data_IF_978773849479
#
_entry.id   IF_978773849479
#
_cell.length_a   1.000
_cell.length_b   1.000
_cell.length_c   1.000
_cell.angle_alpha   90.00
_cell.angle_beta   90.00
_cell.angle_gamma   90.00
#
_symmetry.space_group_name_H-M   'P 1'
#
loop_
_entity.id
_entity.type
_entity.pdbx_description
1 polymer ?
#
# COMPACT_ATOMS: atom_id res chain seq x y z
N UNK A 1 21.98 -26.02 -36.96
CA UNK A 1 20.11 -26.40 -37.51
C UNK A 1 19.55 -24.94 -37.17
N UNK A 2 18.93 -24.35 -38.49
CA UNK A 2 18.04 -23.11 -38.40
C UNK A 2 17.04 -23.45 -38.72
N UNK A 3 15.77 -22.92 -38.05
CA UNK A 3 14.39 -22.70 -38.46
C UNK A 3 13.48 -21.78 -37.36
N UNK A 4 13.34 -20.50 -37.52
CA UNK A 4 11.62 -20.09 -37.67
C UNK A 4 12.21 -18.32 -37.96
N UNK A 5 11.66 -17.92 -39.35
CA UNK A 5 10.63 -18.06 -40.04
C UNK A 5 9.19 -17.19 -40.03
N UNK A 6 10.01 -16.18 -40.46
CA UNK A 6 9.20 -14.54 -39.98
C UNK A 6 8.21 -14.72 -41.06
N UNK A 7 7.14 -14.86 -40.39
CA UNK A 7 5.56 -14.81 -40.88
C UNK A 7 5.13 -13.22 -40.79
N UNK A 8 5.16 -11.99 -41.34
CA UNK A 8 4.56 -10.78 -41.36
C UNK A 8 2.97 -10.69 -42.20
N UNK A 9 2.03 -11.31 -41.83
CA UNK A 9 0.88 -11.31 -42.47
C UNK A 9 0.28 -10.08 -41.80
N UNK A 10 -0.04 -9.14 -42.90
CA UNK A 10 -0.79 -8.01 -43.02
C UNK A 10 -2.09 -8.26 -43.53
N UNK A 11 -3.34 -7.24 -42.37
CA UNK A 11 -4.09 -7.20 -42.80
C UNK A 11 -5.10 -6.01 -41.99
N UNK A 12 -5.59 -5.01 -42.02
CA UNK A 12 -7.05 -4.21 -41.80
C UNK A 12 -6.85 -3.09 -41.47
N UNK A 13 -7.28 -2.24 -42.59
CA UNK A 13 -7.31 -0.85 -42.40
C UNK A 13 -8.74 -0.86 -41.79
N UNK A 14 -9.54 0.54 -41.37
CA UNK A 14 -10.86 0.90 -41.09
C UNK A 14 -11.31 1.05 -39.86
N UNK A 15 -11.21 2.18 -39.49
CA UNK A 15 -12.41 3.42 -38.60
C UNK A 15 -13.77 2.85 -37.87
N UNK A 16 -13.60 3.96 -37.08
CA UNK A 16 -14.80 4.45 -36.92
C UNK A 16 -14.86 3.02 -35.71
N UNK A 17 -15.61 4.07 -34.25
CA UNK A 17 -15.97 4.76 -33.84
C UNK A 17 -16.66 4.71 -32.35
N UNK A 18 -16.81 5.62 -31.35
CA UNK A 18 -17.40 6.42 -30.44
C UNK A 18 -17.69 5.01 -29.46
N UNK A 19 -17.05 5.26 -27.72
CA UNK A 19 -17.55 3.97 -26.77
C UNK A 19 -16.71 4.40 -25.66
N UNK A 20 -17.04 5.75 -25.08
CA UNK A 20 -17.06 5.89 -23.65
C UNK A 20 -15.99 5.13 -22.66
N UNK A 21 -14.91 5.86 -22.23
CA UNK A 21 -13.80 5.00 -21.75
C UNK A 21 -12.97 5.96 -21.27
N UNK A 22 -13.40 6.88 -20.37
CA UNK A 22 -12.71 7.75 -19.43
C UNK A 22 -11.68 6.70 -17.71
N UNK A 23 -11.35 5.74 -18.77
CA UNK A 23 -10.68 4.65 -17.99
C UNK A 23 -9.33 5.16 -17.51
N UNK A 24 -9.31 6.30 -17.12
CA UNK A 24 -7.86 6.58 -16.16
C UNK A 24 -6.86 5.32 -15.60
N UNK A 25 -6.12 4.57 -16.98
CA UNK A 25 -5.24 3.69 -16.24
C UNK A 25 -4.24 4.16 -15.23
N UNK A 26 -4.83 4.29 -14.37
CA UNK A 26 -3.82 5.11 -13.15
C UNK A 26 -2.65 3.85 -13.11
N UNK A 27 -1.44 4.56 -13.83
CA UNK A 27 0.09 4.14 -13.81
C UNK A 27 0.35 3.73 -12.69
N UNK A 28 0.76 2.35 -12.58
CA UNK A 28 1.26 1.99 -10.96
C UNK A 28 2.30 2.62 -10.55
N UNK A 29 2.17 3.64 -9.88
CA UNK A 29 2.97 4.44 -9.57
C UNK A 29 4.39 4.24 -8.56
N UNK A 30 5.62 4.37 -9.56
CA UNK A 30 6.96 3.68 -8.46
C UNK A 30 6.51 3.13 -6.96
N UNK A 31 6.52 2.82 -5.82
CA UNK A 31 7.05 3.15 -4.80
C UNK A 31 7.28 4.29 -4.55
N UNK A 32 9.05 4.35 -4.63
CA UNK A 32 9.58 5.57 -4.72
C UNK A 32 9.07 6.95 -4.57
N UNK A 33 7.91 6.86 -5.08
CA UNK A 33 6.98 8.21 -5.27
C UNK A 33 5.27 8.06 -4.61
N UNK A 34 5.16 6.85 -4.30
CA UNK A 34 3.85 6.68 -3.73
C UNK A 34 3.59 7.35 -2.16
N UNK A 35 2.68 8.21 -1.91
CA UNK A 35 2.37 8.87 -0.99
C UNK A 35 1.85 7.96 0.40
N UNK A 36 1.76 8.50 1.68
CA UNK A 36 2.00 7.71 2.57
C UNK A 36 0.77 6.72 2.90
N UNK A 37 -0.21 7.66 2.58
CA UNK A 37 -1.57 7.17 2.54
C UNK A 37 -1.61 5.72 1.25
N UNK A 38 -1.46 5.56 0.10
CA UNK A 38 -0.88 4.89 -0.82
C UNK A 38 -0.46 3.66 -0.60
N UNK A 39 0.92 4.02 0.18
CA UNK A 39 1.36 2.58 1.16
C UNK A 39 0.87 2.22 2.03
N UNK A 40 0.40 2.71 2.77
CA UNK A 40 -0.85 2.45 3.87
C UNK A 40 -1.73 1.36 3.55
N UNK A 41 -2.69 1.71 1.99
CA UNK A 41 -3.46 1.14 1.57
C UNK A 41 -2.76 -0.35 0.82
N UNK A 42 -1.79 -0.47 0.22
CA UNK A 42 -1.12 -1.57 -0.06
C UNK A 42 -0.57 -2.35 0.55
N UNK A 43 -0.15 -2.10 1.75
CA UNK A 43 0.42 -2.68 2.81
C UNK A 43 -1.21 -3.55 3.65
N UNK A 44 -2.57 -2.64 3.47
CA UNK A 44 -3.52 -3.48 4.55
C UNK A 44 -4.16 -4.24 3.02
N UNK A 45 -3.92 -4.40 1.90
CA UNK A 45 -4.26 -5.41 0.91
C UNK A 45 -3.67 -6.51 1.01
N UNK A 46 -2.35 -6.50 1.51
CA UNK A 46 -1.37 -7.30 2.16
C UNK A 46 -1.50 -8.02 3.47
N UNK A 47 -1.81 -7.49 4.68
CA UNK A 47 -2.35 -7.82 5.64
C UNK A 47 -3.62 -6.88 6.09
N UNK A 48 -4.83 -7.82 6.15
CA UNK A 48 -6.22 -7.12 6.45
C UNK A 48 -6.03 -6.20 7.80
N UNK A 49 -5.35 -6.88 8.86
CA UNK A 49 -5.31 -6.88 10.28
C UNK A 49 -4.60 -5.72 10.62
N UNK A 50 -3.02 -5.14 9.30
CA UNK A 50 -2.03 -4.06 9.58
C UNK A 50 -2.80 -2.58 9.89
N UNK A 51 -4.37 -2.17 9.44
CA UNK A 51 -4.32 -1.02 9.58
C UNK A 51 -4.74 -1.07 11.05
N UNK A 52 -5.77 -1.69 11.75
CA UNK A 52 -6.32 -1.66 12.90
C UNK A 52 -4.96 -2.01 14.00
N UNK A 53 -3.72 -2.58 13.40
CA UNK A 53 -2.67 -2.40 14.57
C UNK A 53 -2.10 -1.52 14.48
N UNK A 54 -1.59 -0.62 13.35
CA UNK A 54 -0.97 0.19 13.17
C UNK A 54 -1.60 1.78 13.98
N UNK A 55 -3.52 1.62 13.86
CA UNK A 55 -3.98 2.29 14.58
C UNK A 55 -4.34 2.56 15.69
N UNK A 56 -4.22 1.29 16.48
CA UNK A 56 -3.63 1.27 17.93
C UNK A 56 -2.29 1.28 18.35
N UNK A 57 -1.08 1.13 17.69
CA UNK A 57 0.16 1.73 17.69
C UNK A 57 -0.26 3.74 17.60
N UNK A 58 -0.64 4.26 16.56
CA UNK A 58 -0.73 5.44 16.49
C UNK A 58 -1.38 6.25 17.60
N UNK A 59 -2.49 5.65 18.57
CA UNK A 59 -3.09 5.80 19.63
C UNK A 59 -2.39 5.90 20.75
N UNK A 60 -1.54 4.70 21.06
CA UNK A 60 -0.86 4.55 22.20
C UNK A 60 0.57 5.33 22.78
N UNK A 61 1.41 5.33 23.07
CA UNK A 61 2.65 6.00 23.80
C UNK A 61 3.62 4.51 23.70
N UNK A 62 3.43 3.30 24.30
CA UNK A 62 4.36 2.76 24.11
C UNK A 62 3.45 0.86 23.32
N UNK A 63 4.96 0.41 22.89
CA UNK A 63 4.30 -1.06 22.06
C UNK A 63 3.72 -1.80 23.04
N UNK A 64 4.06 -1.97 24.60
CA UNK A 64 3.11 -2.72 25.44
C UNK A 64 1.77 -2.26 25.58
N UNK A 65 1.49 -0.69 25.64
CA UNK A 65 0.27 -0.59 25.71
C UNK A 65 -0.67 -0.93 24.43
N UNK A 66 -0.16 -0.53 23.18
CA UNK A 66 -0.95 -1.30 22.11
C UNK A 66 -0.92 -2.78 21.88
N UNK A 67 -0.34 -3.57 22.59
CA UNK A 67 0.13 -5.20 22.78
C UNK A 67 -1.29 -6.00 23.79
N UNK A 68 -1.51 -4.96 24.78
CA UNK A 68 -2.34 -5.05 25.71
C UNK A 68 -3.62 -4.56 24.86
N UNK A 69 -3.78 -3.63 23.96
CA UNK A 69 -5.33 -3.32 23.50
C UNK A 69 -6.04 -3.95 22.28
N UNK A 70 -4.62 -4.62 21.65
CA UNK A 70 -4.55 -5.98 20.83
C UNK A 70 -4.82 -7.25 21.03
N UNK A 71 -4.91 -7.28 23.18
CA UNK A 71 -4.73 -8.85 22.98
C UNK A 71 -3.76 -9.42 22.64
N UNK A 72 -2.47 -9.22 21.93
CA UNK A 72 -1.47 -9.84 21.14
C UNK A 72 -0.60 -10.09 22.10
N UNK A 73 0.61 -10.56 22.35
CA UNK A 73 1.90 -10.45 22.78
C UNK A 73 2.74 -9.58 22.19
N UNK A 74 3.27 -8.83 23.02
CA UNK A 74 4.10 -7.86 22.41
C UNK A 74 5.59 -8.00 21.17
N UNK A 75 5.58 -9.28 21.72
CA UNK A 75 6.89 -10.01 20.48
C UNK A 75 6.55 -9.97 19.20
N UNK A 76 5.14 -10.76 19.30
CA UNK A 76 4.19 -10.49 17.75
C UNK A 76 3.88 -9.47 17.30
N UNK A 77 3.57 -8.73 18.23
CA UNK A 77 3.05 -7.14 18.05
C UNK A 77 4.73 -6.39 17.45
N UNK A 78 5.36 -6.76 17.86
CA UNK A 78 6.96 -6.15 17.37
C UNK A 78 7.18 -7.15 15.91
N UNK A 79 7.00 -8.33 15.92
CA UNK A 79 6.92 -8.73 14.43
C UNK A 79 6.27 -8.12 13.48
N UNK A 80 4.89 -7.83 13.92
CA UNK A 80 3.82 -6.96 12.60
C UNK A 80 4.41 -6.02 12.61
N UNK A 81 4.47 -5.16 13.60
CA UNK A 81 5.46 -3.77 13.24
C UNK A 81 6.57 -3.57 12.17
N UNK A 82 7.74 -4.56 12.28
CA UNK A 82 8.32 -5.00 11.56
C UNK A 82 7.97 -5.50 10.11
N UNK A 83 7.39 -6.12 10.39
CA UNK A 83 6.89 -6.30 8.87
C UNK A 83 6.17 -5.09 8.03
N UNK A 84 5.68 -4.29 8.89
CA UNK A 84 4.64 -3.34 8.63
C UNK A 84 5.98 -1.89 7.69
N UNK A 85 6.79 -1.85 8.99
CA UNK A 85 8.18 -0.80 8.69
C UNK A 85 8.70 -1.39 6.82
N UNK A 86 8.83 -2.56 6.37
CA UNK A 86 8.86 -2.89 5.65
C UNK A 86 8.23 -2.71 4.72
N UNK A 87 6.66 -2.89 4.71
CA UNK A 87 5.62 -3.04 3.69
C UNK A 87 5.89 -1.41 3.45
N UNK A 88 5.65 -0.66 4.33
CA UNK A 88 5.74 0.83 4.09
C UNK A 88 6.92 1.57 3.94
N UNK A 89 8.13 1.41 3.91
CA UNK A 89 9.27 1.88 3.61
C UNK A 89 9.73 2.62 4.90
N UNK A 90 9.13 2.69 5.40
CA UNK A 90 9.84 3.99 6.51
C UNK A 90 9.50 3.27 8.26
N UNK A 91 10.50 3.48 8.51
CA UNK A 91 10.36 3.08 10.34
C UNK A 91 9.63 4.11 10.90
N UNK A 92 8.33 3.48 11.71
CA UNK A 92 7.02 3.62 12.10
C UNK A 92 7.34 3.92 14.03
N UNK A 93 8.57 3.82 13.86
CA UNK A 93 9.34 3.85 15.48
C UNK A 93 9.78 5.17 15.65
N UNK A 94 10.98 5.61 15.19
CA UNK A 94 10.45 7.25 14.92
C UNK A 94 9.75 8.18 14.80
N UNK A 95 9.84 9.16 15.93
CA UNK A 95 8.64 10.52 15.69
C UNK A 95 8.35 10.89 14.62
N UNK A 96 9.80 11.17 13.44
CA UNK A 96 8.97 11.78 12.31
C UNK A 96 7.83 10.62 11.36
N UNK A 97 8.17 9.59 11.45
CA UNK A 97 7.54 8.08 10.73
C UNK A 97 5.98 8.01 11.48
N UNK A 98 5.83 8.49 12.37
CA UNK A 98 5.07 7.96 13.82
C UNK A 98 3.95 9.15 12.80
N UNK A 99 4.39 10.72 12.79
CA UNK A 99 3.48 11.52 12.48
C UNK A 99 3.19 11.32 11.49
N UNK A 100 3.92 10.86 9.99
CA UNK A 100 3.22 10.47 8.65
C UNK A 100 2.60 9.09 8.80
N UNK A 101 2.27 8.42 9.93
CA UNK A 101 1.58 7.10 9.88
C UNK A 101 0.26 7.88 10.23
N UNK A 102 -0.09 9.12 11.69
CA UNK A 102 -1.27 9.81 12.08
C UNK A 102 -1.67 10.33 10.93
N UNK A 103 -1.11 11.00 9.95
CA UNK A 103 -1.55 11.76 9.31
C UNK A 103 -2.17 10.94 7.91
N UNK A 104 -1.29 10.22 7.49
CA UNK A 104 -2.01 8.75 6.37
C UNK A 104 -3.38 8.71 6.75
N UNK A 105 -3.29 8.05 8.37
CA UNK A 105 -4.60 7.46 8.87
C UNK A 105 -5.40 8.81 8.85
N UNK A 106 -4.99 9.89 9.35
CA UNK A 106 -6.18 10.80 9.51
C UNK A 106 -6.63 11.44 7.55
N UNK A 107 -6.28 11.11 6.85
CA UNK A 107 -6.66 11.13 5.32
C UNK A 107 -7.09 10.32 4.75
N UNK A 108 -7.18 8.84 5.58
CA UNK A 108 -7.84 7.89 5.48
C UNK A 108 -9.55 7.72 5.89
N UNK A 109 -9.45 8.22 7.27
CA UNK A 109 -10.81 8.75 7.84
C UNK A 109 -11.53 10.09 7.32
N UNK A 110 -10.81 11.25 6.70
CA UNK A 110 -11.65 12.29 6.18
C UNK A 110 -12.91 11.56 5.08
N UNK A 111 -13.97 11.98 5.12
CA UNK A 111 -15.15 11.66 4.45
C UNK A 111 -14.32 12.41 3.18
N UNK A 112 -14.64 12.02 1.58
CA UNK A 112 -14.56 12.47 0.71
C UNK A 112 -15.80 12.52 -0.11
#
# INVERSE_FOLDING_TARGET
MPMIGSSRCRTGDQASSAGLGCSSTRRPRPPSQAGPLQRLRRASEEMPHLVQTLTHYAMTSTIRAAATALFVHHSTLQDRLDHAERLLGWDIRQPAGRCRLQLALAERLLPR
#
